data_IF_031505525361
#
_entry.id   IF_031505525361
#
_cell.length_a   1.000
_cell.length_b   1.000
_cell.length_c   1.000
_cell.angle_alpha   90.00
_cell.angle_beta   90.00
_cell.angle_gamma   90.00
#
_symmetry.space_group_name_H-M   'P 1'
#
loop_
_entity.id
_entity.type
_entity.pdbx_description
1 polymer ?
#
# COMPACT_ATOMS: atom_id res chain seq x y z
N UNK A 1 1.87 -25.47 0.86
CA UNK A 1 0.98 -24.83 -0.68
C UNK A 1 1.86 -23.51 -0.86
N UNK A 2 1.91 -23.70 -1.87
CA UNK A 2 2.45 -22.20 -2.49
C UNK A 2 1.10 -21.16 -1.97
N UNK A 3 1.54 -20.04 -1.54
CA UNK A 3 0.21 -19.09 -1.61
C UNK A 3 0.30 -18.02 -2.62
N UNK A 4 -0.73 -18.28 -3.48
CA UNK A 4 -0.78 -17.84 -4.66
C UNK A 4 -0.41 -16.43 -4.99
N UNK A 5 0.17 -15.52 -5.27
CA UNK A 5 -0.10 -14.06 -4.74
C UNK A 5 -0.95 -13.44 -5.20
N UNK A 6 -1.77 -12.94 -4.43
CA UNK A 6 -3.20 -12.60 -4.36
C UNK A 6 -3.55 -10.79 -5.50
N UNK A 7 -2.13 -10.44 -6.04
CA UNK A 7 -2.30 -9.37 -7.32
C UNK A 7 -2.63 -10.09 -8.69
N UNK A 8 -3.36 -9.29 -9.06
CA UNK A 8 -3.86 -9.73 -10.53
C UNK A 8 -3.20 -8.33 -11.78
N UNK A 9 -3.24 -8.37 -12.37
CA UNK A 9 -3.26 -7.33 -13.79
C UNK A 9 -4.25 -6.99 -13.99
N UNK A 10 -5.44 -7.50 -13.64
CA UNK A 10 -6.77 -6.96 -13.94
C UNK A 10 -7.07 -5.39 -12.40
N UNK A 11 -5.86 -5.63 -11.51
CA UNK A 11 -6.36 -5.12 -10.62
C UNK A 11 -5.08 -3.65 -10.54
N UNK A 12 -5.61 -2.58 -10.00
CA UNK A 12 -4.88 -1.40 -9.27
C UNK A 12 -3.86 -1.72 -8.25
N UNK A 13 -2.89 -1.56 -8.05
CA UNK A 13 -1.73 -1.74 -6.39
C UNK A 13 -1.73 -0.19 -6.24
N UNK A 14 -2.22 -0.01 -4.95
CA UNK A 14 -1.68 1.24 -4.75
C UNK A 14 -0.52 1.31 -3.26
N UNK A 15 0.66 1.33 -2.95
CA UNK A 15 1.69 1.28 -2.05
C UNK A 15 1.85 2.06 -1.00
N UNK A 16 1.89 1.70 0.24
CA UNK A 16 2.69 2.95 1.40
C UNK A 16 3.95 3.02 1.26
N UNK A 17 4.57 4.43 1.59
CA UNK A 17 5.95 4.48 1.82
C UNK A 17 6.35 3.16 2.69
N UNK A 18 5.48 3.05 3.98
CA UNK A 18 6.59 1.82 4.90
C UNK A 18 6.68 0.65 4.80
N UNK A 19 6.11 0.00 2.80
CA UNK A 19 6.45 -1.25 2.52
C UNK A 19 7.90 -0.85 1.82
N UNK A 20 8.27 -0.11 1.33
CA UNK A 20 9.48 0.51 0.78
C UNK A 20 10.26 0.51 1.92
N UNK A 21 10.23 1.12 2.71
CA UNK A 21 11.01 1.01 3.71
C UNK A 21 11.42 -0.10 4.53
N UNK A 22 10.22 -1.45 4.20
CA UNK A 22 10.06 -2.98 4.96
C UNK A 22 10.92 -3.85 3.37
N UNK A 23 11.12 -3.19 2.48
CA UNK A 23 11.65 -4.34 1.34
C UNK A 23 13.43 -4.06 0.99
N UNK A 24 13.66 -2.52 2.13
CA UNK A 24 14.89 -2.06 2.08
C UNK A 24 15.54 -1.61 0.20
N UNK A 25 16.67 -1.20 0.05
CA UNK A 25 16.93 -1.02 -0.90
C UNK A 25 17.19 -2.25 -1.72
N UNK A 26 17.78 -2.01 -3.56
CA UNK A 26 17.65 -2.93 -4.02
C UNK A 26 18.62 -3.73 -4.29
N UNK A 27 19.61 -3.40 -3.21
CA UNK A 27 20.67 -4.68 -2.55
C UNK A 27 20.03 -5.13 -1.74
N UNK A 28 18.88 -5.65 -1.40
CA UNK A 28 17.96 -6.55 -0.09
C UNK A 28 17.35 -7.49 -0.76
N UNK A 29 17.45 -8.92 0.05
CA UNK A 29 16.59 -9.80 -0.71
C UNK A 29 15.16 -9.45 -1.08
N UNK A 30 14.76 -9.00 -0.07
CA UNK A 30 12.94 -8.85 -0.18
C UNK A 30 13.05 -7.72 -1.04
N UNK A 31 13.51 -6.88 -1.43
CA UNK A 31 13.17 -5.95 -2.78
C UNK A 31 13.21 -6.96 -3.71
N UNK A 32 14.13 -7.77 -4.15
CA UNK A 32 14.61 -8.70 -5.35
C UNK A 32 12.86 -9.17 -5.47
N UNK A 33 12.71 -10.79 -4.20
CA UNK A 33 11.03 -11.04 -3.83
C UNK A 33 10.19 -10.29 -4.27
N UNK A 34 9.62 -8.70 -3.54
CA UNK A 34 8.79 -7.95 -3.74
C UNK A 34 8.41 -7.39 -5.42
N UNK A 35 9.89 -7.32 -6.01
CA UNK A 35 10.09 -6.94 -7.29
C UNK A 35 9.85 -7.96 -8.03
N UNK A 36 10.25 -9.07 -7.84
CA UNK A 36 9.50 -10.37 -8.69
C UNK A 36 8.21 -10.84 -8.49
N UNK A 37 7.86 -10.34 -7.47
CA UNK A 37 6.16 -10.69 -7.14
C UNK A 37 5.26 -9.20 -7.84
N UNK A 38 5.71 -8.19 -8.09
CA UNK A 38 4.91 -7.40 -8.66
C UNK A 38 5.19 -7.77 -10.42
N UNK A 39 6.32 -7.61 -10.84
CA UNK A 39 6.41 -8.01 -12.58
C UNK A 39 5.60 -9.07 -12.62
N UNK A 40 6.03 -10.52 -11.88
CA UNK A 40 5.25 -11.74 -12.09
C UNK A 40 3.59 -11.42 -12.21
N UNK A 41 3.18 -10.71 -11.47
CA UNK A 41 1.38 -10.41 -11.30
C UNK A 41 0.96 -9.42 -12.79
N UNK A 42 1.70 -9.20 -13.36
CA UNK A 42 2.10 -8.04 -14.56
C UNK A 42 1.02 -6.62 -14.11
N UNK A 43 1.70 -6.34 -12.90
CA UNK A 43 1.00 -5.17 -12.24
C UNK A 43 2.23 -3.64 -11.89
N UNK A 44 1.21 -2.52 -11.99
CA UNK A 44 2.30 -1.41 -11.73
C UNK A 44 1.51 -0.82 -10.41
N UNK A 45 3.15 -0.86 -9.51
CA UNK A 45 2.36 -0.25 -8.28
C UNK A 45 2.39 1.30 -7.69
N UNK A 46 1.12 1.61 -7.48
CA UNK A 46 0.79 3.04 -7.57
C UNK A 46 1.41 3.78 -6.25
N UNK A 47 2.24 4.83 -6.55
CA UNK A 47 2.76 5.53 -5.00
C UNK A 47 1.81 6.50 -5.28
N UNK A 48 1.76 7.41 -3.74
CA UNK A 48 1.56 8.56 -4.21
C UNK A 48 2.44 9.96 -3.78
N UNK A 49 2.06 10.83 -4.25
CA UNK A 49 3.73 11.59 -4.42
C UNK A 49 4.17 12.11 -2.89
N UNK A 50 3.14 11.88 -2.06
CA UNK A 50 3.75 11.98 -0.37
C UNK A 50 4.76 11.08 -0.17
N UNK A 51 4.65 10.17 -0.63
CA UNK A 51 5.71 8.54 -0.50
C UNK A 51 7.11 9.14 -0.69
N UNK A 52 7.78 10.03 -1.65
CA UNK A 52 8.74 10.17 -2.10
C UNK A 52 9.30 11.45 -0.96
N UNK A 53 8.72 12.21 -0.25
CA UNK A 53 8.84 13.46 0.76
C UNK A 53 9.05 12.43 1.83
N UNK A 54 8.48 11.50 2.11
CA UNK A 54 8.41 10.44 3.47
C UNK A 54 9.70 9.26 3.32
N UNK A 55 10.40 9.25 2.53
CA UNK A 55 11.91 8.45 1.92
C UNK A 55 12.83 9.78 2.94
N UNK A 56 12.77 10.48 1.98
CA UNK A 56 14.09 12.04 2.06
C UNK A 56 15.65 11.20 1.85
N UNK A 57 15.99 12.42 0.99
CA UNK A 57 18.01 11.26 0.70
C UNK A 57 18.06 10.36 -0.26
N UNK A 58 19.20 9.61 0.62
CA UNK A 58 19.57 8.45 0.00
C UNK A 58 18.34 7.22 0.14
N UNK A 59 17.30 7.66 0.69
CA UNK A 59 16.65 6.46 0.93
C UNK A 59 15.32 6.49 -0.17
N UNK A 60 15.11 7.28 -1.05
CA UNK A 60 14.51 7.49 -2.53
C UNK A 60 15.12 6.52 -3.50
N UNK A 61 16.47 6.27 -3.84
CA UNK A 61 16.97 4.69 -4.23
C UNK A 61 16.28 4.00 -4.87
N UNK A 62 15.49 3.13 -3.66
CA UNK A 62 14.47 1.80 -3.56
C UNK A 62 12.96 2.95 -5.00
N UNK A 63 12.60 3.90 -4.59
CA UNK A 63 11.53 4.16 -5.31
C UNK A 63 12.22 4.66 -6.83
N UNK A 64 13.52 5.21 -6.93
CA UNK A 64 14.03 6.26 -7.97
C UNK A 64 14.03 4.62 -9.11
N UNK A 65 14.39 3.40 -8.33
CA UNK A 65 14.85 2.09 -9.11
C UNK A 65 13.96 1.63 -9.85
N UNK A 66 12.83 1.34 -8.42
CA UNK A 66 11.38 1.29 -9.09
C UNK A 66 10.62 1.41 -10.07
N UNK A 67 10.57 2.68 -9.89
CA UNK A 67 10.12 3.96 -11.10
C UNK A 67 11.34 3.63 -12.62
N UNK A 68 12.03 3.82 -12.45
CA UNK A 68 13.24 3.47 -13.62
C UNK A 68 13.07 2.04 -14.27
N UNK A 69 12.91 0.95 -13.40
CA UNK A 69 12.23 -0.15 -13.97
C UNK A 69 11.43 -0.94 -14.59
N UNK A 70 10.21 0.61 -14.08
CA UNK A 70 8.60 0.54 -14.67
C UNK A 70 7.72 -0.20 -14.19
N UNK A 71 8.25 -0.80 -12.64
CA UNK A 71 7.56 -1.66 -11.74
C UNK A 71 6.79 -0.84 -10.89
N UNK A 72 6.76 0.77 -10.93
CA UNK A 72 6.15 1.62 -9.72
C UNK A 72 5.82 2.57 -11.29
N UNK A 73 4.70 3.57 -10.85
CA UNK A 73 4.66 4.68 -10.96
C UNK A 73 4.28 5.53 -9.93
N UNK A 74 3.93 6.97 -10.21
CA UNK A 74 3.48 8.05 -9.18
C UNK A 74 2.13 8.46 -9.71
N UNK A 75 1.47 8.43 -8.47
CA UNK A 75 0.02 9.17 -8.46
C UNK A 75 -0.18 10.41 -7.73
N UNK A 76 -1.13 11.42 -8.26
CA UNK A 76 -1.39 12.73 -6.96
C UNK A 76 -2.65 12.04 -5.79
N UNK A 77 -2.71 12.95 -4.95
CA UNK A 77 -2.96 12.59 -4.00
C UNK A 77 -4.59 12.45 -4.06
N UNK A 78 -5.96 12.09 -3.78
CA UNK A 78 -7.17 11.86 -4.37
C UNK A 78 -7.84 13.37 -4.31
N UNK A 79 -8.36 13.73 -5.17
CA UNK A 79 -9.62 14.95 -5.33
C UNK A 79 -9.51 15.68 -3.88
N UNK A 80 -9.16 16.83 -3.82
CA UNK A 80 -10.45 17.50 -2.57
C UNK A 80 -11.75 17.67 -2.62
N UNK A 81 -11.99 17.28 -4.05
CA UNK A 81 -13.29 17.67 -4.66
C UNK A 81 -14.41 16.45 -4.46
N UNK A 82 -13.62 15.37 -4.49
CA UNK A 82 -14.15 14.31 -4.30
C UNK A 82 -15.06 13.48 -2.82
N UNK A 83 -15.73 13.69 -2.97
CA UNK A 83 -16.54 13.82 -1.40
C UNK A 83 -16.33 12.33 -0.89
N UNK A 84 -16.68 11.20 -1.34
CA UNK A 84 -16.52 9.70 -1.03
C UNK A 84 -15.10 9.58 -0.65
N UNK A 85 -14.14 10.51 -1.04
CA UNK A 85 -12.28 9.99 -1.04
C UNK A 85 -12.21 10.93 -0.07
N UNK A 86 -12.54 12.12 0.44
CA UNK A 86 -12.51 12.77 1.40
C UNK A 86 -12.88 12.04 2.50
N UNK A 87 -14.34 11.36 2.41
CA UNK A 87 -14.74 11.09 3.59
C UNK A 87 -14.01 9.85 3.94
N UNK A 88 -13.55 9.01 3.43
CA UNK A 88 -12.81 7.74 3.51
C UNK A 88 -11.44 7.88 4.02
N UNK A 89 -10.99 9.09 3.82
CA UNK A 89 -9.64 9.87 4.37
C UNK A 89 -10.38 10.53 5.94
N UNK A 90 -11.19 10.87 6.16
CA UNK A 90 -11.78 11.49 7.20
C UNK A 90 -12.20 9.87 8.08
N UNK A 91 -12.55 8.70 7.88
CA UNK A 91 -12.83 7.68 8.43
C UNK A 91 -11.94 6.92 9.10
N UNK A 92 -10.94 6.65 8.09
CA UNK A 92 -9.19 6.42 8.41
C UNK A 92 -8.58 7.04 8.91
N UNK A 93 -8.75 8.54 9.11
CA UNK A 93 -8.19 9.58 9.91
C UNK A 93 -8.96 8.96 11.37
N UNK A 94 -9.84 9.12 11.26
CA UNK A 94 -10.54 9.17 12.79
C UNK A 94 -9.99 7.52 13.55
N UNK A 95 -10.25 6.63 13.01
CA UNK A 95 -10.00 5.06 12.55
C UNK A 95 -8.21 4.96 13.52
N UNK A 96 -7.44 5.57 12.94
CA UNK A 96 -5.68 5.43 13.21
C UNK A 96 -5.60 6.57 14.33
N UNK A 97 -6.53 7.55 14.81
CA UNK A 97 -6.02 8.26 15.95
C UNK A 97 -6.67 7.51 17.02
N UNK A 98 -7.72 6.81 16.78
CA UNK A 98 -8.52 6.02 18.09
C UNK A 98 -7.77 4.61 18.16
N UNK A 99 -6.97 4.22 17.59
CA UNK A 99 -5.93 2.90 17.67
C UNK A 99 -4.95 3.42 18.40
N UNK A 100 -4.44 4.44 17.95
CA UNK A 100 -2.89 4.61 18.47
C UNK A 100 -2.97 6.09 19.25
N UNK A 101 -3.63 6.40 19.48
CA UNK A 101 -4.15 7.41 20.98
C UNK A 101 -3.78 8.41 20.70
N UNK A 102 -3.07 9.02 19.55
CA UNK A 102 -3.24 10.32 19.13
C UNK A 102 -4.38 11.11 18.83
N UNK A 103 -3.92 12.49 18.87
CA UNK A 103 -4.98 13.48 18.10
C UNK A 103 -5.31 12.89 16.38
N UNK A 104 -6.19 13.43 16.02
CA UNK A 104 -6.56 13.30 14.58
C UNK A 104 -5.47 14.23 13.92
N UNK A 105 -5.06 15.60 14.22
CA UNK A 105 -4.32 16.47 13.78
C UNK A 105 -2.71 15.50 13.50
N UNK A 106 -2.43 14.65 14.75
CA UNK A 106 -0.81 14.54 14.76
C UNK A 106 -0.71 12.97 13.89
N UNK A 107 -1.95 12.71 13.43
CA UNK A 107 -1.91 11.41 12.15
C UNK A 107 -1.35 11.80 11.03
N UNK A 108 -0.35 10.71 10.59
CA UNK A 108 -0.18 10.81 9.37
C UNK A 108 -1.14 10.97 8.05
N UNK A 109 -0.58 11.89 7.43
CA UNK A 109 -2.10 12.05 6.35
C UNK A 109 -1.89 11.34 5.51
N UNK A 110 -1.00 10.81 4.94
CA UNK A 110 -0.76 9.43 3.99
C UNK A 110 -1.22 8.36 4.26
N UNK A 111 -1.33 7.99 5.43
CA UNK A 111 -2.43 6.62 5.92
C UNK A 111 -3.49 6.79 5.67
N UNK A 112 -3.86 8.29 5.72
CA UNK A 112 -5.43 8.50 5.38
C UNK A 112 -5.96 8.46 4.43
N UNK A 113 -4.77 9.10 3.54
CA UNK A 113 -5.37 9.72 1.59
C UNK A 113 -5.31 8.52 1.32
N UNK A 114 -4.95 6.91 1.73
CA UNK A 114 -4.61 5.54 0.86
C UNK A 114 -6.31 5.49 0.88
N UNK A 115 -6.90 5.45 1.99
CA UNK A 115 -8.34 4.87 1.68
C UNK A 115 -9.25 6.48 1.04
N UNK A 116 -8.83 7.39 1.09
CA UNK A 116 -9.42 7.88 -0.24
C UNK A 116 -8.98 7.59 -1.54
N UNK A 117 -7.85 7.33 -1.99
CA UNK A 117 -7.09 7.01 -3.13
C UNK A 117 -7.81 5.73 -3.95
N UNK A 118 -8.04 4.30 -2.60
CA UNK A 118 -8.67 3.30 -3.10
C UNK A 118 -9.99 3.47 -4.07
N UNK A 119 -10.75 4.14 -2.80
CA UNK A 119 -12.55 4.59 -3.18
C UNK A 119 -12.35 5.42 -4.72
N UNK A 120 -11.40 6.47 -4.71
CA UNK A 120 -11.63 7.24 -6.06
C UNK A 120 -10.98 5.95 -7.26
N UNK A 121 -10.27 5.12 -7.32
CA UNK A 121 -10.00 4.48 -7.95
C UNK A 121 -10.33 3.66 -8.70
N UNK A 122 -11.48 2.71 -7.56
CA UNK A 122 -12.62 1.99 -8.08
C UNK A 122 -13.69 2.50 -8.68
N UNK A 123 -13.97 4.08 -8.15
CA UNK A 123 -14.58 5.10 -9.30
C UNK A 123 -14.69 5.29 -10.63
N UNK A 124 -13.33 5.73 -10.83
CA UNK A 124 -12.81 6.16 -11.99
C UNK A 124 -12.37 5.55 -13.06
N UNK A 125 -11.42 4.43 -12.81
CA UNK A 125 -11.27 3.27 -13.44
C UNK A 125 -12.20 2.08 -13.41
N UNK A 126 -12.23 1.63 -14.69
CA UNK A 126 -12.66 0.30 -15.05
C UNK A 126 -12.12 -1.05 -14.56
N UNK A 127 -11.24 -0.50 -13.39
CA UNK A 127 -10.41 -2.39 -12.66
C UNK A 127 -11.47 -3.15 -12.03
N UNK A 128 -11.10 -4.39 -12.01
CA UNK A 128 -11.40 -5.39 -11.53
C UNK A 128 -11.59 -5.36 -9.87
N UNK A 129 -10.71 -4.16 -9.51
CA UNK A 129 -10.67 -3.59 -7.91
C UNK A 129 -9.37 -3.52 -7.51
N UNK A 130 -9.05 -2.59 -6.04
CA UNK A 130 -7.80 -1.67 -5.70
C UNK A 130 -7.82 -2.82 -4.86
N UNK A 131 -6.16 -2.81 -4.41
CA UNK A 131 -5.30 -3.71 -3.74
C UNK A 131 -4.40 -2.32 -2.55
N UNK A 132 -4.41 -2.20 -1.89
CA UNK A 132 -3.68 -1.64 -0.75
C UNK A 132 -2.65 -2.22 -0.43
N UNK A 133 -1.30 -1.95 -0.61
CA UNK A 133 -0.36 -2.52 0.08
C UNK A 133 0.32 -1.59 1.70
N UNK A 134 -0.15 -2.15 2.52
CA UNK A 134 0.73 -1.15 3.71
C UNK A 134 1.33 -2.53 4.88
N UNK A 135 2.13 -1.93 5.79
CA UNK A 135 2.23 -2.96 7.26
C UNK A 135 2.13 -2.22 7.84
N UNK A 136 1.63 -0.98 8.31
CA UNK A 136 1.40 -0.38 9.15
C UNK A 136 -0.12 -0.70 9.91
N UNK A 137 -0.70 -1.11 11.14
CA UNK A 137 -1.60 -2.11 11.33
C UNK A 137 -2.48 -1.11 11.65
N UNK A 138 -2.70 0.25 12.70
CA UNK A 138 -3.29 1.03 12.59
C UNK A 138 -3.81 1.58 10.97
N UNK A 139 -3.12 2.15 9.91
CA UNK A 139 -2.83 2.53 8.76
C UNK A 139 -4.26 1.16 8.29
N UNK A 140 -3.73 0.34 8.06
CA UNK A 140 -4.62 -1.15 7.40
C UNK A 140 -5.76 -1.07 8.11
N UNK A 141 -6.60 -0.70 9.50
CA UNK A 141 -7.59 -0.75 9.59
C UNK A 141 -8.27 0.47 9.60
N UNK A 142 -7.66 1.68 9.48
CA UNK A 142 -8.30 2.63 9.08
C UNK A 142 -8.96 2.06 7.41
N UNK A 143 -8.49 1.91 6.54
CA UNK A 143 -8.38 1.45 5.31
C UNK A 143 -10.00 0.45 5.22
N UNK A 144 -9.73 -0.41 5.51
CA UNK A 144 -10.57 -1.61 6.22
C UNK A 144 -11.74 -0.94 6.24
N UNK A 145 -11.55 -0.02 7.53
CA UNK A 145 -13.16 0.64 8.44
C UNK A 145 -13.79 1.47 7.16
N UNK A 146 -12.83 2.20 6.49
CA UNK A 146 -13.64 3.12 5.33
C UNK A 146 -13.89 1.90 4.30
N UNK A 147 -13.31 1.37 3.87
CA UNK A 147 -13.90 0.48 3.02
C UNK A 147 -15.14 -0.45 3.17
N UNK A 148 -15.00 -0.59 4.37
CA UNK A 148 -16.71 -1.10 4.91
C UNK A 148 -18.05 -0.37 5.15
N UNK A 149 -17.38 0.90 5.30
CA UNK A 149 -18.12 2.03 5.77
C UNK A 149 -18.97 2.31 4.71
N UNK A 150 -17.95 2.42 3.87
CA UNK A 150 -18.57 2.82 2.19
C UNK A 150 -19.30 2.07 0.99
N UNK A 151 -19.20 0.79 1.72
CA UNK A 151 -19.56 -0.61 1.11
C UNK A 151 -18.81 -0.75 0.00
N UNK A 152 -17.32 -0.64 0.15
CA UNK A 152 -16.44 -1.12 -1.06
C UNK A 152 -15.84 -2.56 -0.85
N UNK A 153 -16.17 -3.43 0.26
CA UNK A 153 -15.55 -4.72 0.53
C UNK A 153 -15.11 -5.30 -0.48
N UNK A 154 -16.50 -5.68 -1.30
CA UNK A 154 -15.93 -6.87 -2.31
C UNK A 154 -14.50 -6.50 -3.56
N UNK A 155 -14.40 -5.06 -3.25
CA UNK A 155 -13.73 -4.29 -4.63
C UNK A 155 -12.18 -3.86 -4.05
N UNK A 156 -12.32 -3.77 -2.85
CA UNK A 156 -11.12 -2.79 -2.50
C UNK A 156 -10.24 -4.24 -1.49
N UNK A 157 -9.31 -4.51 -1.39
CA UNK A 157 -8.39 -5.61 -0.55
C UNK A 157 -7.11 -5.02 0.14
N UNK A 158 -6.82 -4.92 1.20
CA UNK A 158 -5.41 -4.82 1.88
C UNK A 158 -4.73 -5.89 2.37
N UNK A 159 -3.17 -5.55 2.20
CA UNK A 159 -2.09 -6.66 2.69
C UNK A 159 -1.49 -5.81 3.00
N UNK A 160 -0.56 -7.13 3.44
CA UNK A 160 0.93 -6.43 4.26
C UNK A 160 1.67 -7.59 3.14
N UNK A 161 3.09 -6.92 3.46
CA UNK A 161 3.93 -7.43 2.71
C UNK A 161 4.38 -9.12 2.27
N UNK A 162 4.12 -9.65 3.98
CA UNK A 162 4.11 -10.58 3.80
C UNK A 162 3.17 -11.62 3.04
N UNK A 163 2.17 -11.40 3.15
CA UNK A 163 0.99 -11.50 2.20
C UNK A 163 1.66 -11.92 0.78
N UNK A 164 2.32 -11.27 0.30
CA UNK A 164 3.13 -10.77 -1.06
C UNK A 164 4.38 -11.63 -1.15
N UNK A 165 5.15 -11.72 -0.73
CA UNK A 165 6.11 -12.38 -0.73
C UNK A 165 6.62 -13.50 0.44
N UNK A 166 5.66 -13.95 1.43
CA UNK A 166 5.46 -14.36 2.51
C UNK A 166 6.76 -14.13 3.95
N UNK A 167 6.73 -15.01 4.88
CA UNK A 167 7.43 -14.83 5.95
C UNK A 167 8.98 -15.08 5.98
N UNK A 168 9.84 -14.22 6.29
CA UNK A 168 11.26 -14.01 6.01
C UNK A 168 12.22 -15.09 7.00
N UNK A 169 10.72 -16.24 7.70
CA UNK A 169 11.49 -17.31 8.93
C UNK A 169 11.98 -17.92 7.95
N UNK A 170 13.28 -17.84 7.17
CA UNK A 170 14.26 -19.11 6.70
C UNK A 170 15.59 -19.00 7.92
N UNK A 171 14.64 -19.09 9.36
CA UNK A 171 15.53 -19.87 10.48
C UNK A 171 14.70 -21.46 10.35
N UNK A 172 14.94 -21.95 9.01
CA UNK A 172 14.64 -23.58 9.17
C UNK A 172 16.13 -24.03 9.93
N UNK A 173 15.97 -24.16 11.59
CA UNK A 173 17.05 -24.45 12.30
C UNK A 173 17.05 -26.05 12.06
N UNK A 174 18.33 -25.97 11.35
CA UNK A 174 19.18 -27.40 11.06
C UNK A 174 19.55 -27.53 12.47
N UNK A 175 18.94 -28.29 13.15
CA UNK A 175 19.36 -29.22 14.04
C UNK A 175 20.41 -30.29 13.22
N UNK A 176 21.87 -30.07 13.08
CA UNK A 176 22.38 -31.05 13.15
C UNK A 176 23.04 -31.79 14.81
#
# INVERSE_FOLDING_TARGET
MSRSNPLSSEQDVLVDANVFFAIGHPSNPKYARFRSAIRNAGVVCKLPQRVIGELGGSETDRVQTALDEGWAEMIDAPSPTDGDAVEASDIATRTIANETGKPEHEVEKTDAILAGLAIQYVRDRSTAGVVVLTNDKPARKGIENAVVAQGYTDVVSVYGLTDIIGDDSGDSTRLI
#
